data_IF_168515143793
#
_entry.id   IF_168515143793
#
_cell.length_a   1.000
_cell.length_b   1.000
_cell.length_c   1.000
_cell.angle_alpha   90.00
_cell.angle_beta   90.00
_cell.angle_gamma   90.00
#
_symmetry.space_group_name_H-M   'P 1'
#
loop_
_entity.id
_entity.type
_entity.pdbx_description
1 polymer ?
#
# COMPACT_ATOMS: atom_id res chain seq x y z
N UNK A 1 -30.38 6.23 -32.02
CA UNK A 1 -29.34 7.11 -30.68
C UNK A 1 -29.06 6.19 -29.56
N UNK A 2 -28.42 5.09 -28.87
CA UNK A 2 -28.17 4.13 -28.17
C UNK A 2 -26.68 4.43 -27.74
N UNK A 3 -25.84 5.13 -27.85
CA UNK A 3 -24.77 5.38 -27.37
C UNK A 3 -24.34 6.43 -26.34
N UNK A 4 -24.93 6.77 -25.32
CA UNK A 4 -24.43 8.04 -24.68
C UNK A 4 -24.91 7.78 -22.73
N UNK A 5 -24.65 6.26 -22.19
CA UNK A 5 -25.08 6.42 -21.08
C UNK A 5 -24.20 5.12 -20.14
N UNK A 6 -22.38 5.43 -20.22
CA UNK A 6 -21.98 4.77 -19.37
C UNK A 6 -20.25 5.68 -19.40
N UNK A 7 -20.10 6.69 -18.88
CA UNK A 7 -19.21 7.86 -18.72
C UNK A 7 -19.30 8.48 -17.67
N UNK A 8 -19.86 8.40 -16.73
CA UNK A 8 -19.89 9.13 -15.52
C UNK A 8 -19.41 8.35 -13.84
N UNK A 9 -19.35 7.25 -13.87
CA UNK A 9 -18.96 6.66 -12.89
C UNK A 9 -17.16 5.78 -12.86
N UNK A 10 -16.70 6.11 -13.47
CA UNK A 10 -15.38 5.40 -13.92
C UNK A 10 -14.63 5.84 -13.16
N UNK A 11 -14.47 7.49 -12.54
CA UNK A 11 -13.28 8.29 -11.72
C UNK A 11 -13.66 8.69 -10.44
N UNK A 12 -14.61 8.35 -10.14
CA UNK A 12 -15.06 9.33 -8.68
C UNK A 12 -14.50 8.77 -7.57
N UNK A 13 -14.05 8.14 -7.55
CA UNK A 13 -13.18 7.87 -6.29
C UNK A 13 -12.30 6.91 -5.70
N UNK A 14 -13.11 5.79 -6.48
CA UNK A 14 -13.26 4.51 -5.94
C UNK A 14 -11.80 3.80 -5.73
N UNK A 15 -11.30 3.94 -7.18
CA UNK A 15 -9.59 3.53 -7.85
C UNK A 15 -8.60 4.04 -6.70
N UNK A 16 -8.72 5.21 -6.60
CA UNK A 16 -7.70 6.15 -5.85
C UNK A 16 -7.92 5.79 -4.53
N UNK A 17 -9.49 5.95 -3.64
CA UNK A 17 -9.63 5.78 -2.35
C UNK A 17 -9.27 4.18 -1.80
N UNK A 18 -9.50 3.56 -2.97
CA UNK A 18 -8.94 2.01 -2.72
C UNK A 18 -7.70 1.70 -2.65
N UNK A 19 -6.77 2.14 -3.82
CA UNK A 19 -5.35 2.83 -2.94
C UNK A 19 -4.89 2.84 -2.21
N UNK A 20 -5.46 4.16 -1.51
CA UNK A 20 -4.69 4.55 -0.40
C UNK A 20 -5.53 3.72 0.97
N UNK A 21 -6.29 3.41 0.73
CA UNK A 21 -6.87 2.45 2.05
C UNK A 21 -5.63 0.85 1.69
N UNK A 22 -5.21 0.38 0.64
CA UNK A 22 -4.43 -0.32 0.88
C UNK A 22 -3.04 0.27 1.12
N UNK A 23 -2.73 1.23 0.97
CA UNK A 23 -1.15 1.77 1.19
C UNK A 23 -1.33 1.45 2.62
N UNK A 24 -2.44 2.53 3.18
CA UNK A 24 -2.47 2.41 4.69
C UNK A 24 -2.17 1.62 5.45
N UNK A 25 -3.59 0.04 5.26
CA UNK A 25 -2.80 -0.81 5.76
C UNK A 25 -1.74 -1.68 5.41
N UNK A 26 -1.28 -1.75 4.36
CA UNK A 26 0.33 -2.09 4.01
C UNK A 26 1.31 -1.24 4.77
N UNK A 27 1.10 -0.24 5.54
CA UNK A 27 1.99 0.18 5.69
C UNK A 27 2.14 0.20 7.26
N UNK A 28 0.67 -0.05 7.79
CA UNK A 28 1.16 -0.76 9.30
C UNK A 28 1.36 -1.97 9.36
N UNK A 29 0.93 -3.08 8.54
CA UNK A 29 1.57 -3.97 8.63
C UNK A 29 2.97 -4.33 7.91
N UNK A 30 3.85 -3.84 7.49
CA UNK A 30 5.30 -3.44 7.19
C UNK A 30 5.93 -3.36 8.20
N UNK A 31 5.10 -2.03 8.96
CA UNK A 31 5.89 -1.95 10.70
C UNK A 31 6.14 -2.93 11.98
N UNK A 32 4.84 -3.55 11.64
CA UNK A 32 4.92 -5.09 12.86
C UNK A 32 5.74 -6.32 12.40
N UNK A 33 5.60 -6.63 10.98
CA UNK A 33 5.73 -7.70 10.04
C UNK A 33 6.90 -8.03 9.21
N UNK A 34 7.35 -9.04 9.01
CA UNK A 34 8.53 -8.89 7.77
C UNK A 34 8.04 -9.58 6.76
N UNK A 35 6.74 -9.18 6.41
CA UNK A 35 6.42 -9.77 5.16
C UNK A 35 5.30 -8.26 4.48
N UNK A 36 4.82 -8.60 3.78
CA UNK A 36 3.62 -7.95 2.68
C UNK A 36 2.78 -8.93 1.49
N UNK A 37 1.32 -9.28 1.86
CA UNK A 37 1.12 -10.21 0.97
C UNK A 37 -0.64 -9.13 0.09
N UNK A 38 -0.06 -8.76 -0.30
CA UNK A 38 -0.80 -7.35 -1.22
C UNK A 38 -1.39 -8.08 -2.07
N UNK A 39 -1.10 -8.99 -3.07
CA UNK A 39 -2.52 -9.94 -3.38
C UNK A 39 -3.62 -10.22 -2.46
N UNK A 40 -3.20 -10.96 -1.42
CA UNK A 40 -4.52 -11.26 -0.35
C UNK A 40 -5.29 -10.32 0.22
N UNK A 41 -4.29 -9.10 0.43
CA UNK A 41 -5.13 -7.40 1.27
C UNK A 41 -6.17 -7.08 0.10
N UNK A 42 -5.71 -7.38 -1.49
CA UNK A 42 -7.08 -6.88 -2.09
C UNK A 42 -7.92 -7.70 -3.19
N UNK A 43 -7.55 -8.69 -2.22
CA UNK A 43 -8.78 -9.68 -2.54
C UNK A 43 -10.06 -9.81 -1.57
N UNK A 44 -8.92 -9.64 -0.17
CA UNK A 44 -10.22 -8.72 0.60
C UNK A 44 -10.96 -7.62 0.82
N UNK A 45 -9.98 -7.10 -0.09
CA UNK A 45 -10.86 -5.71 -0.11
C UNK A 45 -11.76 -5.78 -0.77
N UNK A 46 -11.62 -6.59 -2.16
CA UNK A 46 -12.91 -6.89 -2.55
C UNK A 46 -13.94 -7.52 -2.30
N UNK A 47 -13.71 -8.51 -1.28
CA UNK A 47 -15.19 -9.14 -0.82
C UNK A 47 -15.80 -8.03 0.06
N UNK A 48 -15.12 -6.98 0.42
CA UNK A 48 -15.93 -6.07 1.17
C UNK A 48 -16.37 -4.74 0.71
N UNK A 49 -16.02 -4.44 -0.52
CA UNK A 49 -16.07 -3.61 -1.81
C UNK A 49 -16.02 -4.23 -3.22
N UNK A 50 -16.90 -4.18 -3.89
CA UNK A 50 -16.47 -4.60 -5.15
C UNK A 50 -15.85 -3.44 -5.93
N UNK A 51 -15.01 -3.68 -7.02
CA UNK A 51 -14.04 -3.02 -8.21
C UNK A 51 -13.35 -2.50 -7.21
N UNK A 52 -12.64 -2.43 -5.95
CA UNK A 52 -11.37 -2.05 -5.47
C UNK A 52 -10.38 -2.47 -6.24
N UNK A 53 -9.41 -1.48 -6.28
CA UNK A 53 -8.04 -1.20 -7.86
C UNK A 53 -8.67 -2.19 -8.94
N UNK A 54 -9.11 -1.28 -9.32
CA UNK A 54 -9.73 -1.35 -11.07
C UNK A 54 -8.98 -1.39 -12.29
N UNK A 55 -7.22 -0.95 -12.26
CA UNK A 55 -6.68 -0.90 -12.98
C UNK A 55 -5.48 -1.75 -12.55
N UNK A 56 -4.64 -1.85 -13.56
CA UNK A 56 -3.31 -2.65 -13.17
C UNK A 56 -2.33 -1.75 -13.39
N UNK A 57 -2.19 -0.81 -13.36
CA UNK A 57 -1.49 0.88 -12.88
C UNK A 57 -1.59 0.77 -11.53
N UNK A 58 -3.07 0.86 -10.93
CA UNK A 58 -3.19 0.90 -9.67
C UNK A 58 -2.50 -0.18 -8.38
N UNK A 59 -2.56 -1.54 -9.43
CA UNK A 59 -2.11 -2.43 -8.35
C UNK A 59 -0.50 -2.55 -8.51
N UNK A 60 0.02 -1.88 -9.47
CA UNK A 60 1.20 -2.00 -10.17
C UNK A 60 1.64 -0.63 -8.76
N UNK A 61 1.29 0.43 -9.35
CA UNK A 61 1.60 1.26 -7.75
C UNK A 61 1.39 0.99 -6.40
N UNK A 62 0.77 0.31 -6.04
CA UNK A 62 0.87 -0.33 -4.63
C UNK A 62 1.76 -1.39 -4.06
N UNK A 63 2.43 -2.16 -5.33
CA UNK A 63 3.78 -2.91 -5.23
C UNK A 63 4.58 -1.73 -4.81
N UNK A 64 5.08 -1.06 -6.11
CA UNK A 64 5.80 0.27 -5.69
C UNK A 64 5.79 0.68 -4.91
N UNK A 65 5.01 0.97 -3.44
CA UNK A 65 4.81 2.02 -2.87
C UNK A 65 5.48 1.30 -1.55
N UNK A 66 4.90 0.03 -1.89
CA UNK A 66 5.35 -1.14 -0.14
C UNK A 66 6.94 -1.82 -0.90
N UNK A 67 7.41 -1.26 -1.93
CA UNK A 67 8.85 -1.44 -2.17
C UNK A 67 9.69 -0.54 -1.49
N UNK A 68 8.93 0.49 -1.59
CA UNK A 68 9.70 1.98 -0.90
C UNK A 68 9.35 1.93 0.02
N UNK A 69 8.72 1.85 1.08
CA UNK A 69 7.96 1.63 2.37
C UNK A 69 9.13 0.51 2.87
N UNK A 70 9.36 -0.66 2.24
CA UNK A 70 10.08 -1.51 2.79
C UNK A 70 12.11 -1.30 2.96
N UNK A 71 12.53 -0.17 1.57
CA UNK A 71 13.84 0.34 1.89
C UNK A 71 14.05 1.28 3.15
N UNK A 72 12.88 2.23 3.02
CA UNK A 72 12.79 2.88 4.37
C UNK A 72 12.77 2.19 5.52
N UNK A 73 11.88 0.98 5.73
CA UNK A 73 12.13 0.68 7.32
C UNK A 73 13.65 -0.31 7.52
N UNK A 74 14.17 -0.56 6.56
CA UNK A 74 15.60 -0.78 6.45
C UNK A 74 16.45 0.14 7.36
N UNK A 75 16.40 1.49 6.35
CA UNK A 75 17.36 2.62 7.01
C UNK A 75 16.83 2.99 8.41
N UNK A 76 15.41 3.08 8.76
CA UNK A 76 15.13 3.84 10.53
C UNK A 76 15.79 2.27 11.32
N UNK A 77 15.36 0.92 10.78
CA UNK A 77 16.11 -0.03 12.02
C UNK A 77 17.76 -0.01 12.49
N UNK A 78 18.41 0.75 10.93
CA UNK A 78 20.05 0.53 10.90
C UNK A 78 19.91 2.27 12.09
N UNK A 79 19.44 3.54 11.81
CA UNK A 79 19.61 4.39 12.26
C UNK A 79 19.02 4.73 14.48
N UNK A 80 18.26 3.59 14.13
CA UNK A 80 17.97 3.41 15.87
C UNK A 80 19.61 2.17 16.64
N UNK A 81 19.79 1.27 15.78
CA UNK A 81 20.53 0.22 16.04
C UNK A 81 21.83 1.26 16.50
N UNK A 82 22.29 2.12 15.75
CA UNK A 82 23.78 3.34 15.57
C UNK A 82 23.15 3.66 16.71
N UNK A 83 22.36 4.59 17.12
CA UNK A 83 22.54 5.36 18.68
C UNK A 83 22.97 5.15 20.17
N UNK A 84 22.84 3.38 19.91
CA UNK A 84 22.68 3.18 21.23
C UNK A 84 24.42 2.79 21.19
N UNK A 85 25.25 2.31 20.13
CA UNK A 85 26.74 2.22 20.36
C UNK A 85 27.42 2.84 21.00
N UNK A 86 27.42 3.99 21.00
CA UNK A 86 28.19 5.16 21.51
C UNK A 86 27.49 5.72 23.33
N UNK A 87 26.70 5.35 23.54
CA UNK A 87 26.82 5.35 24.98
C UNK A 87 27.14 4.39 25.97
N UNK A 88 27.36 3.37 25.47
CA UNK A 88 28.04 2.01 26.38
C UNK A 88 29.31 1.83 26.51
N UNK A 89 30.34 3.23 25.99
CA UNK A 89 32.26 2.92 26.41
C UNK A 89 32.54 3.93 27.00
N UNK A 90 31.66 4.58 28.40
CA UNK A 90 32.44 4.87 28.96
C UNK A 90 33.12 4.13 30.63
#
# INVERSE_FOLDING_TARGET
>A
DHHQVQTGIRDAGVGRTGTFIALDRLMQHIREHEFADILGMVSEMRSHRLSMVQTEEQYVFIHQCVLLMWQKKKQSSITSDVIYENASKT
#
